data_IF_731473064379
#
_entry.id   IF_731473064379
#
_cell.length_a   1.000
_cell.length_b   1.000
_cell.length_c   1.000
_cell.angle_alpha   90.00
_cell.angle_beta   90.00
_cell.angle_gamma   90.00
#
_symmetry.space_group_name_H-M   'P 1'
#
loop_
_entity.id
_entity.type
_entity.pdbx_description
1 polymer ?
#
# COMPACT_ATOMS: atom_id res chain seq x y z
N UNK A 1 -4.86 24.83 5.40
CA UNK A 1 -5.06 23.25 5.00
C UNK A 1 -4.20 22.26 4.34
N UNK A 2 -4.40 21.00 5.31
CA UNK A 2 -2.97 20.35 5.19
C UNK A 2 -3.50 18.99 4.11
N UNK A 3 -2.89 18.19 3.74
CA UNK A 3 -2.45 17.07 2.75
C UNK A 3 -1.51 16.13 3.04
N UNK A 4 -2.07 14.83 3.00
CA UNK A 4 -1.55 13.84 3.02
C UNK A 4 -1.78 12.49 2.37
N UNK A 5 -0.81 11.64 1.95
CA UNK A 5 -0.77 10.53 0.88
C UNK A 5 0.48 9.72 0.89
N UNK A 6 0.35 8.43 0.58
CA UNK A 6 0.92 7.57 0.25
C UNK A 6 0.57 6.32 -0.93
N UNK A 7 1.57 6.56 -1.74
CA UNK A 7 1.58 6.07 -3.06
C UNK A 7 2.35 4.91 -3.20
N UNK A 8 2.96 4.34 -4.35
CA UNK A 8 3.87 2.86 -4.32
C UNK A 8 5.11 3.82 -4.66
N UNK A 9 5.85 3.83 -4.63
CA UNK A 9 6.98 4.43 -4.73
C UNK A 9 7.65 6.00 -4.26
N UNK A 10 6.37 6.60 -3.31
CA UNK A 10 6.08 8.17 -2.27
C UNK A 10 5.45 7.76 -1.27
N UNK A 11 6.09 7.94 -0.06
CA UNK A 11 5.75 7.91 1.16
C UNK A 11 5.25 9.50 1.44
N UNK A 12 4.90 10.14 1.06
CA UNK A 12 4.52 11.47 1.39
C UNK A 12 4.21 12.36 -0.37
N UNK A 13 3.34 13.72 0.15
CA UNK A 13 3.48 14.18 -1.23
C UNK A 13 4.14 14.66 -1.67
N UNK A 14 5.36 15.19 -1.15
CA UNK A 14 6.80 15.70 -2.09
C UNK A 14 7.74 14.44 -2.31
N UNK A 15 7.56 12.95 -2.41
CA UNK A 15 7.49 12.02 -2.63
C UNK A 15 7.21 11.64 -3.87
N UNK A 16 6.10 12.20 -4.08
CA UNK A 16 4.68 11.89 -4.90
C UNK A 16 5.28 12.79 -5.82
N UNK A 17 5.37 13.94 -5.73
CA UNK A 17 5.89 14.98 -6.51
C UNK A 17 7.10 14.60 -7.50
N UNK A 18 8.09 14.13 -6.38
CA UNK A 18 9.61 13.91 -6.92
C UNK A 18 8.96 12.79 -8.34
N UNK A 19 8.06 11.74 -7.53
CA UNK A 19 8.09 10.56 -8.46
C UNK A 19 7.19 10.90 -9.76
N UNK A 20 6.60 12.00 -9.89
CA UNK A 20 6.09 12.21 -11.13
C UNK A 20 6.42 13.27 -11.97
N UNK A 21 7.65 13.76 -11.49
CA UNK A 21 8.31 14.63 -12.27
C UNK A 21 9.26 14.38 -12.80
N UNK A 22 9.83 13.45 -12.10
CA UNK A 22 10.75 12.30 -12.96
C UNK A 22 10.38 11.52 -13.42
N UNK A 23 9.45 11.17 -13.70
CA UNK A 23 8.63 10.32 -14.91
C UNK A 23 8.92 8.91 -14.31
N UNK A 24 9.27 8.54 -13.28
CA UNK A 24 9.45 7.48 -12.84
C UNK A 24 8.53 6.47 -12.88
N UNK A 25 8.44 4.90 -12.85
CA UNK A 25 7.84 4.08 -12.70
C UNK A 25 7.94 2.90 -11.79
N UNK A 26 6.77 2.96 -10.67
CA UNK A 26 6.50 1.97 -9.28
C UNK A 26 5.99 1.07 -9.29
N UNK A 27 5.64 0.79 -10.88
CA UNK A 27 5.13 -1.13 -11.10
C UNK A 27 6.36 -1.58 -10.79
N UNK A 28 6.03 -2.80 -10.22
CA UNK A 28 7.25 -3.96 -9.78
C UNK A 28 6.33 -5.33 -9.74
N UNK A 29 7.29 -6.43 -9.71
CA UNK A 29 6.59 -7.71 -9.22
C UNK A 29 6.14 -7.68 -8.40
N UNK A 30 4.76 -8.55 -8.24
CA UNK A 30 4.11 -8.96 -7.09
C UNK A 30 5.16 -9.48 -5.38
N UNK A 31 4.97 -8.72 -5.17
CA UNK A 31 6.04 -8.97 -3.43
C UNK A 31 5.55 -10.45 -3.36
N UNK A 32 6.74 -11.16 -2.44
CA UNK A 32 6.56 -12.16 -2.24
C UNK A 32 5.48 -12.41 -0.69
N UNK A 33 5.56 -10.91 -0.02
CA UNK A 33 5.43 -10.88 1.18
C UNK A 33 3.66 -11.03 0.84
N UNK A 34 3.34 -10.73 0.08
CA UNK A 34 1.44 -10.65 -0.07
C UNK A 34 0.75 -11.92 -0.15
N UNK A 35 1.58 -13.04 -1.71
CA UNK A 35 0.57 -13.81 -2.10
C UNK A 35 2.26 -14.40 -2.78
N UNK A 36 2.10 -15.82 -2.75
CA UNK A 36 3.23 -16.79 -3.51
C UNK A 36 2.86 -16.62 -5.03
N UNK A 37 3.73 -15.91 -5.79
CA UNK A 37 2.95 -16.08 -7.28
C UNK A 37 2.52 -17.31 -8.10
N UNK A 38 3.85 -18.01 -7.30
CA UNK A 38 3.53 -19.64 -8.08
C UNK A 38 2.69 -20.46 -7.88
N UNK A 39 1.56 -20.19 -7.10
CA UNK A 39 0.38 -20.39 -6.45
C UNK A 39 -0.97 -19.80 -7.73
N UNK A 40 -0.54 -18.32 -7.68
CA UNK A 40 -1.46 -17.60 -8.23
C UNK A 40 -1.51 -17.30 -9.85
N UNK A 41 -0.63 -17.56 -10.34
CA UNK A 41 -0.22 -16.99 -11.77
C UNK A 41 -0.39 -18.25 -12.73
N UNK A 42 -1.13 -17.53 -13.87
CA UNK A 42 -1.10 -18.42 -15.22
C UNK A 42 -0.87 -17.40 -16.67
N UNK A 43 -0.09 -18.02 -17.15
CA UNK A 43 -0.14 -16.97 -18.32
C UNK A 43 -1.44 -16.60 -19.48
N UNK A 44 -2.34 -17.92 -19.44
CA UNK A 44 -3.11 -18.25 -20.10
C UNK A 44 -4.09 -17.14 -19.45
N UNK A 45 -4.79 -16.05 -19.91
CA UNK A 45 -5.90 -15.37 -19.65
C UNK A 45 -7.51 -16.16 -18.80
N UNK A 46 -7.37 -16.89 -19.67
CA UNK A 46 -8.87 -18.13 -19.46
C UNK A 46 -9.01 -18.77 -18.40
N UNK A 47 -7.81 -18.73 -18.03
CA UNK A 47 -7.32 -19.99 -16.63
C UNK A 47 -8.23 -19.57 -15.31
N UNK A 48 -9.31 -20.61 -15.46
CA UNK A 48 -10.05 -20.08 -13.82
C UNK A 48 -9.54 -19.99 -12.83
N UNK A 49 -9.36 -18.98 -11.73
CA UNK A 49 -8.67 -19.54 -10.50
C UNK A 49 -7.19 -18.38 -9.92
N UNK A 50 -7.12 -18.14 -11.32
CA UNK A 50 -5.65 -17.50 -11.29
C UNK A 50 -5.53 -15.99 -11.99
N UNK A 51 -4.55 -15.28 -11.42
CA UNK A 51 -4.21 -14.16 -12.23
C UNK A 51 -2.98 -13.92 -13.63
N UNK A 52 -3.16 -13.63 -14.21
CA UNK A 52 -2.72 -13.09 -15.42
C UNK A 52 -1.35 -12.22 -15.96
N UNK A 53 -1.17 -11.71 -15.08
CA UNK A 53 0.05 -10.26 -14.37
C UNK A 53 0.31 -10.69 -12.86
N UNK A 54 1.76 -10.85 -12.96
CA UNK A 54 2.82 -10.87 -11.87
C UNK A 54 2.90 -9.36 -11.75
N UNK A 55 2.79 -8.18 -12.53
CA UNK A 55 2.67 -6.82 -12.10
C UNK A 55 1.97 -5.58 -11.20
N UNK A 56 2.63 -5.13 -10.38
CA UNK A 56 1.68 -4.14 -9.61
C UNK A 56 1.96 -3.04 -9.00
N UNK A 57 1.43 -1.82 -8.72
CA UNK A 57 2.27 -0.91 -7.75
C UNK A 57 1.82 -1.26 -6.48
N UNK A 58 2.60 -1.37 -5.24
CA UNK A 58 2.62 -1.65 -3.91
C UNK A 58 2.82 -0.85 -2.93
N UNK A 59 2.33 -0.09 -1.86
CA UNK A 59 2.84 0.53 -0.91
C UNK A 59 4.14 -0.07 0.10
N UNK A 60 5.00 0.46 0.44
CA UNK A 60 5.73 -0.10 1.09
C UNK A 60 5.37 -1.03 2.65
N UNK A 61 4.88 -0.25 3.27
CA UNK A 61 4.01 -0.55 4.54
C UNK A 61 2.53 -0.25 4.36
N UNK A 62 1.79 -1.59 4.61
CA UNK A 62 0.32 -1.43 5.03
C UNK A 62 0.39 -2.19 6.03
N UNK A 63 1.03 -3.55 6.47
CA UNK A 63 0.34 -3.71 8.00
C UNK A 63 0.57 -2.99 9.32
N UNK A 64 1.36 -2.16 9.16
CA UNK A 64 2.14 -1.45 10.09
C UNK A 64 0.49 0.13 10.98
N UNK A 65 0.86 0.28 11.80
CA UNK A 65 0.15 1.51 12.40
C UNK A 65 0.77 2.26 13.48
N UNK A 66 0.62 3.19 13.74
CA UNK A 66 1.23 4.03 14.82
C UNK A 66 -0.08 3.97 16.06
N UNK A 67 -0.30 3.22 16.48
CA UNK A 67 -1.68 2.70 17.60
C UNK A 67 -1.78 3.18 18.56
N UNK A 68 -0.81 3.92 19.03
CA UNK A 68 -0.08 4.74 20.09
C UNK A 68 -0.98 6.76 19.81
N UNK A 69 -0.53 7.07 18.61
CA UNK A 69 -1.16 8.07 18.62
C UNK A 69 -2.20 8.15 18.11
N UNK A 70 -3.29 7.07 17.34
CA UNK A 70 -4.37 6.91 16.62
C UNK A 70 -5.14 6.86 18.14
N UNK A 71 -4.63 6.34 19.45
CA UNK A 71 -5.27 5.79 21.22
C UNK A 71 -5.82 4.39 20.76
N UNK A 72 -5.38 3.43 19.78
CA UNK A 72 -6.06 2.28 19.50
C UNK A 72 -4.95 1.19 20.51
N UNK A 73 -5.81 0.14 20.54
CA UNK A 73 -4.99 -0.85 21.66
C UNK A 73 -4.58 -1.65 20.37
N UNK A 74 -3.38 -2.29 20.72
CA UNK A 74 -2.46 -2.93 19.90
C UNK A 74 -3.04 -4.66 19.15
N UNK A 75 -3.82 -4.98 20.24
CA UNK A 75 -4.68 -5.96 20.13
C UNK A 75 -5.77 -5.61 18.75
N UNK A 76 -6.69 -4.08 18.55
CA UNK A 76 -7.78 -3.92 17.73
C UNK A 76 -6.83 -3.19 16.73
N UNK A 77 -5.69 -2.48 16.53
CA UNK A 77 -4.65 -2.37 15.21
C UNK A 77 -4.85 -3.54 14.02
N UNK A 78 -4.16 -4.66 15.47
CA UNK A 78 -3.77 -5.73 14.29
C UNK A 78 -5.44 -6.40 14.06
N UNK A 79 -6.42 -6.32 14.11
CA UNK A 79 -7.10 -6.91 13.36
C UNK A 79 -8.17 -6.50 12.81
N UNK A 80 -7.80 -4.71 12.49
CA UNK A 80 -8.37 -3.54 11.66
C UNK A 80 -7.87 -4.09 10.32
N UNK A 81 -9.21 -3.55 9.39
CA UNK A 81 -8.62 -3.55 8.02
C UNK A 81 -7.34 -2.38 7.87
N UNK A 82 -6.21 -2.93 7.17
CA UNK A 82 -5.37 -1.90 6.82
C UNK A 82 -5.26 -0.70 6.31
N UNK A 83 -6.51 -0.69 5.18
CA UNK A 83 -7.36 0.31 4.76
C UNK A 83 -7.91 1.48 5.89
N UNK A 84 -8.25 1.09 7.01
CA UNK A 84 -9.14 1.91 8.12
C UNK A 84 -7.83 2.50 8.92
N UNK A 85 -7.11 1.57 8.61
CA UNK A 85 -5.61 2.08 9.58
C UNK A 85 -4.72 2.93 8.70
N UNK A 86 -4.72 3.09 7.61
CA UNK A 86 -3.92 3.92 6.71
C UNK A 86 -4.41 5.19 6.67
N UNK A 87 -6.37 5.08 6.35
CA UNK A 87 -7.18 6.28 6.25
C UNK A 87 -7.12 6.76 7.52
N UNK A 88 -6.76 6.42 8.89
CA UNK A 88 -6.77 6.90 10.12
C UNK A 88 -5.09 7.96 10.45
N UNK A 89 -4.49 7.23 9.57
CA UNK A 89 -3.14 7.70 9.72
C UNK A 89 -2.77 9.01 9.13
N UNK A 90 -3.32 8.69 7.34
CA UNK A 90 -2.70 10.08 6.78
C UNK A 90 -4.28 11.10 6.56
N UNK A 91 -5.50 10.60 7.59
CA UNK A 91 -6.19 11.71 8.00
C UNK A 91 -5.58 12.55 9.36
N UNK A 92 -4.88 12.06 10.30
CA UNK A 92 -4.11 12.57 11.57
C UNK A 92 -2.93 13.47 10.60
N UNK A 93 -1.92 12.79 10.12
CA UNK A 93 -0.90 13.86 8.77
C UNK A 93 -1.60 15.32 8.16
N UNK A 94 -2.80 14.63 7.98
CA UNK A 94 -3.43 15.66 7.03
C UNK A 94 -3.54 17.30 8.01
N UNK A 95 -3.98 16.91 9.08
CA UNK A 95 -4.88 17.89 10.31
C UNK A 95 -3.08 18.66 10.68
N UNK A 96 -2.48 17.65 10.85
CA UNK A 96 -0.68 18.46 11.96
C UNK A 96 -0.60 19.28 10.77
#
# INVERSE_FOLDING_TARGET
MGLSCRFPGAEDPRALWSLLHDGRNAVREIPSSRWDLAEVFHPEVSHAGTISTRFGAFLSQVDGVDWRTLRISPREARFMDPQHRLLLELAWEALE
#
